data_IF_792867771919
#
_entry.id   IF_792867771919
#
_cell.length_a   1.000
_cell.length_b   1.000
_cell.length_c   1.000
_cell.angle_alpha   90.00
_cell.angle_beta   90.00
_cell.angle_gamma   90.00
#
_symmetry.space_group_name_H-M   'P 1'
#
loop_
_entity.id
_entity.type
_entity.pdbx_description
1 polymer ?
#
# COMPACT_ATOMS: atom_id res chain seq x y z
N UNK A 1 -3.52 24.63 10.64
CA UNK A 1 -2.92 23.10 10.45
C UNK A 1 -2.29 23.38 9.41
N UNK A 2 -1.22 22.43 9.20
CA UNK A 2 -0.53 22.28 7.41
C UNK A 2 -1.69 20.72 7.45
N UNK A 3 -1.49 20.53 5.88
CA UNK A 3 -2.49 19.29 5.46
C UNK A 3 -1.07 18.70 4.50
N UNK A 4 -0.78 17.88 5.02
CA UNK A 4 -0.22 17.02 4.14
C UNK A 4 0.08 16.87 2.57
N UNK A 5 1.02 17.03 1.56
CA UNK A 5 0.50 16.97 0.23
C UNK A 5 0.11 15.43 -0.37
N UNK A 6 0.16 14.68 0.86
CA UNK A 6 -0.33 13.07 0.60
C UNK A 6 -1.90 13.23 0.90
N UNK A 7 -2.39 13.70 1.68
CA UNK A 7 -3.54 14.00 2.42
C UNK A 7 -4.49 14.98 1.37
N UNK A 8 -3.78 16.04 1.01
CA UNK A 8 -4.62 16.98 -0.38
C UNK A 8 -4.74 16.14 -1.48
N UNK A 9 -3.88 15.45 -1.49
CA UNK A 9 -4.11 14.50 -3.20
C UNK A 9 -5.26 13.50 -3.31
N UNK A 10 -5.10 12.94 -1.77
CA UNK A 10 -6.44 12.06 -1.61
C UNK A 10 -7.37 12.57 -1.68
N UNK A 11 -8.11 13.55 -1.48
CA UNK A 11 -9.45 14.69 -1.06
C UNK A 11 -9.74 14.90 -1.93
N UNK A 12 -8.92 15.28 -2.82
CA UNK A 12 -9.37 15.70 -4.59
C UNK A 12 -8.91 14.83 -5.72
N UNK A 13 -8.47 13.58 -5.24
CA UNK A 13 -8.20 12.32 -6.44
C UNK A 13 -6.87 12.60 -7.56
N UNK A 14 -6.56 13.73 -7.32
CA UNK A 14 -5.19 14.25 -8.25
C UNK A 14 -3.74 12.99 -7.79
N UNK A 15 -3.50 12.96 -8.70
CA UNK A 15 -2.30 12.26 -8.85
C UNK A 15 -0.75 13.04 -8.26
N UNK A 16 -0.03 12.15 -6.87
CA UNK A 16 0.87 13.29 -6.33
C UNK A 16 1.97 13.59 -6.96
N UNK A 17 2.36 13.42 -8.05
CA UNK A 17 3.91 13.46 -9.15
C UNK A 17 3.10 14.79 -9.60
N UNK A 18 2.08 14.95 -10.39
CA UNK A 18 1.55 15.85 -11.13
C UNK A 18 1.20 17.78 -9.98
N UNK A 19 0.69 16.83 -8.81
CA UNK A 19 0.55 18.07 -7.66
C UNK A 19 1.83 18.66 -7.21
N UNK A 20 2.86 17.75 -6.71
CA UNK A 20 4.18 17.96 -6.47
C UNK A 20 4.73 18.27 -7.34
N UNK A 21 4.82 18.53 -8.79
CA UNK A 21 5.50 19.08 -9.43
C UNK A 21 5.08 20.76 -10.01
N UNK A 22 3.58 20.65 -10.11
CA UNK A 22 2.73 22.42 -9.72
C UNK A 22 3.13 22.78 -8.54
N UNK A 23 3.34 22.51 -7.62
CA UNK A 23 4.08 22.98 -6.25
C UNK A 23 5.11 23.85 -6.39
N UNK A 24 6.39 22.90 -7.37
CA UNK A 24 7.72 23.69 -7.37
C UNK A 24 7.35 24.58 -8.38
N UNK A 25 6.58 24.79 -9.21
CA UNK A 25 6.56 25.86 -10.73
C UNK A 25 5.80 26.82 -9.89
N UNK A 26 5.36 26.78 -8.43
CA UNK A 26 4.47 27.98 -8.01
C UNK A 26 5.23 28.23 -7.16
N UNK A 27 6.51 27.82 -6.84
CA UNK A 27 7.64 28.02 -5.38
C UNK A 27 6.58 27.95 -4.28
N UNK A 28 6.01 27.60 -3.89
CA UNK A 28 5.15 26.15 -2.45
C UNK A 28 6.04 25.45 -1.94
N UNK A 29 6.61 26.06 -0.55
CA UNK A 29 7.24 24.73 0.01
C UNK A 29 6.28 23.58 0.90
N UNK A 30 7.04 22.69 0.45
CA UNK A 30 6.32 21.32 0.70
C UNK A 30 6.47 20.48 1.92
N UNK A 31 8.00 21.13 2.67
CA UNK A 31 8.75 20.39 3.37
C UNK A 31 7.62 19.62 5.14
N UNK A 32 7.20 20.82 5.44
CA UNK A 32 6.25 21.25 6.82
C UNK A 32 5.25 20.75 6.10
N UNK A 33 4.53 20.39 5.11
CA UNK A 33 3.02 19.93 5.09
C UNK A 33 2.57 21.38 3.69
N UNK A 34 1.90 21.50 3.09
CA UNK A 34 1.30 22.86 2.52
C UNK A 34 0.01 23.24 3.81
N UNK A 35 0.61 24.74 3.34
CA UNK A 35 -0.67 25.62 4.40
C UNK A 35 -1.43 25.91 3.95
N UNK A 36 -2.68 26.46 4.70
CA UNK A 36 -3.94 26.80 4.20
C UNK A 36 -4.62 27.27 2.87
N UNK A 37 -3.81 28.43 2.64
CA UNK A 37 -3.67 29.38 1.36
C UNK A 37 -2.70 28.68 0.50
N UNK A 38 -1.84 28.00 0.09
CA UNK A 38 -1.26 27.01 -0.30
C UNK A 38 -2.55 26.20 -1.03
N UNK A 39 -3.10 25.47 -0.58
CA UNK A 39 -4.03 24.28 -0.59
C UNK A 39 -5.22 24.93 -1.30
N UNK A 40 -5.68 26.50 -1.22
CA UNK A 40 -6.55 26.77 -1.88
C UNK A 40 -6.24 27.66 -3.06
N UNK A 41 -5.21 27.85 -3.38
CA UNK A 41 -3.91 27.74 -4.60
C UNK A 41 -4.07 26.98 -5.57
N UNK A 42 -3.83 25.75 -4.95
CA UNK A 42 -3.95 24.49 -5.96
C UNK A 42 -5.25 24.17 -5.74
N UNK A 43 -6.65 24.03 -4.93
CA UNK A 43 -7.28 23.70 -5.70
C UNK A 43 -8.07 25.05 -6.71
N UNK A 44 -7.68 25.57 -6.91
CA UNK A 44 -7.97 27.04 -8.04
C UNK A 44 -7.19 26.87 -9.47
N UNK A 45 -6.06 25.94 -9.06
CA UNK A 45 -5.60 25.71 -10.32
C UNK A 45 -5.61 24.61 -11.01
N UNK A 46 -5.84 23.57 -10.00
CA UNK A 46 -6.76 22.15 -10.47
C UNK A 46 -7.80 21.74 -11.26
N UNK A 47 -8.71 23.35 -11.08
CA UNK A 47 -9.81 23.38 -11.55
C UNK A 47 -10.45 22.78 -10.98
N UNK A 48 -10.55 22.26 -9.65
CA UNK A 48 -11.39 20.80 -9.23
C UNK A 48 -13.00 21.11 -8.48
N UNK A 49 -13.29 21.31 -9.84
CA UNK A 49 -15.02 21.81 -9.46
C UNK A 49 -15.69 20.67 -7.89
N UNK A 50 -15.89 21.36 -7.17
CA UNK A 50 -16.64 20.67 -6.09
C UNK A 50 -18.30 20.83 -7.17
N UNK A 51 -18.57 19.26 -6.66
CA UNK A 51 -19.74 19.05 -7.43
C UNK A 51 -20.86 19.82 -7.65
N UNK A 52 -21.74 20.82 -8.38
CA UNK A 52 -22.59 21.55 -8.12
C UNK A 52 -24.13 21.27 -7.90
N UNK A 53 -24.57 22.12 -7.12
CA UNK A 53 -26.14 22.04 -6.98
C UNK A 53 -27.01 21.60 -8.25
N UNK A 54 -28.51 21.08 -8.06
CA UNK A 54 -29.64 21.00 -8.08
C UNK A 54 -29.98 21.33 -9.91
N UNK A 55 -30.45 20.61 -10.50
CA UNK A 55 -31.11 20.70 -12.24
C UNK A 55 -32.49 19.85 -11.92
N UNK A 56 -33.65 20.64 -11.42
CA UNK A 56 -34.97 20.22 -12.75
C UNK A 56 -34.35 20.72 -14.16
N UNK A 57 -35.25 20.19 -15.07
CA UNK A 57 -36.42 20.14 -14.98
C UNK A 57 -37.60 18.55 -15.90
N UNK A 58 -38.40 18.42 -15.64
CA UNK A 58 -38.91 17.33 -16.50
C UNK A 58 -40.27 17.84 -17.08
N UNK A 59 -40.58 17.90 -18.24
CA UNK A 59 -41.62 17.87 -18.97
C UNK A 59 -42.01 17.42 -20.26
N UNK A 60 -43.58 17.31 -20.19
CA UNK A 60 -44.40 16.89 -21.23
C UNK A 60 -44.71 15.10 -21.72
N UNK A 61 -45.52 14.44 -21.37
CA UNK A 61 -46.44 14.57 -21.97
C UNK A 61 -47.79 13.95 -21.48
N UNK A 62 -49.10 14.73 -21.78
CA UNK A 62 -50.72 14.82 -21.21
C UNK A 62 -51.01 13.90 -22.36
N UNK A 63 -51.82 12.52 -22.52
CA UNK A 63 -53.01 12.69 -23.41
C UNK A 63 -54.58 13.25 -22.96
N UNK A 64 -55.31 13.78 -24.02
CA UNK A 64 -56.24 14.98 -23.47
C UNK A 64 -57.43 12.95 -23.22
N UNK A 65 -58.79 14.30 -22.99
CA UNK A 65 -60.00 13.42 -23.28
C UNK A 65 -60.95 13.62 -22.11
N UNK A 66 -61.69 14.00 -21.62
CA UNK A 66 -63.25 15.05 -22.36
C UNK A 66 -64.09 15.67 -21.13
N UNK A 67 -64.46 16.88 -20.90
CA UNK A 67 -65.43 17.31 -20.60
C UNK A 67 -67.27 16.56 -20.08
N UNK A 68 -67.76 16.64 -19.39
CA UNK A 68 -68.70 16.69 -19.47
C UNK A 68 -69.74 17.18 -18.09
N UNK A 69 -70.21 18.74 -18.64
CA UNK A 69 -70.88 19.50 -17.63
C UNK A 69 -72.62 18.98 -17.47
N UNK A 70 -72.98 18.76 -16.53
CA UNK A 70 -74.73 18.44 -16.52
C UNK A 70 -75.03 18.92 -14.48
N UNK A 71 -75.88 20.37 -15.09
CA UNK A 71 -76.03 21.16 -13.91
C UNK A 71 -77.55 21.21 -13.79
N UNK A 72 -77.53 19.82 -12.70
CA UNK A 72 -79.43 20.26 -12.29
C UNK A 72 -79.18 20.34 -10.50
N UNK A 73 -79.40 21.59 -9.85
CA UNK A 73 -79.47 22.01 -8.60
C UNK A 73 -80.62 21.50 -8.15
N UNK A 74 -81.03 21.08 -6.60
CA UNK A 74 -80.85 22.02 -5.25
C UNK A 74 -81.22 21.01 -4.51
N UNK A 75 -80.14 20.87 -3.30
CA UNK A 75 -80.93 20.96 -1.82
C UNK A 75 -80.23 19.64 -0.83
N UNK A 76 -79.93 19.30 0.29
CA UNK A 76 -79.60 20.02 1.05
C UNK A 76 -78.07 19.57 1.88
N UNK A 77 -77.40 19.93 2.40
CA UNK A 77 -75.79 19.15 2.80
C UNK A 77 -76.06 18.81 4.16
N UNK A 78 -75.24 17.45 3.60
CA UNK A 78 -74.69 16.21 4.74
C UNK A 78 -73.69 16.58 5.07
N UNK A 79 -73.36 17.06 6.65
CA UNK A 79 -71.80 17.14 6.82
C UNK A 79 -70.65 16.30 6.56
N UNK A 80 -70.25 16.29 5.31
CA UNK A 80 -68.93 15.44 4.66
C UNK A 80 -67.73 14.90 5.57
N UNK A 81 -67.97 13.82 5.89
CA UNK A 81 -67.15 13.00 7.26
C UNK A 81 -66.12 13.57 5.73
N UNK A 82 -64.84 13.42 5.99
CA UNK A 82 -63.76 12.91 5.56
C UNK A 82 -63.23 12.10 4.73
N UNK A 83 -63.67 11.27 3.45
CA UNK A 83 -63.45 10.50 2.67
C UNK A 83 -62.04 10.06 3.00
N UNK A 84 -61.07 10.36 3.15
CA UNK A 84 -59.31 10.52 3.17
C UNK A 84 -58.85 10.50 4.31
N UNK A 85 -59.04 9.58 5.14
CA UNK A 85 -57.76 9.99 6.07
C UNK A 85 -56.23 9.44 6.21
N UNK A 86 -55.82 10.15 6.52
CA UNK A 86 -53.99 9.74 6.11
C UNK A 86 -53.97 8.93 7.55
N UNK A 87 -53.65 7.93 7.41
CA UNK A 87 -53.01 6.98 8.52
C UNK A 87 -51.75 7.63 8.95
N UNK A 88 -50.99 8.54 8.53
CA UNK A 88 -49.71 8.82 8.82
C UNK A 88 -49.68 9.75 10.07
N UNK A 89 -50.87 10.37 10.41
CA UNK A 89 -50.74 10.80 11.77
C UNK A 89 -51.24 9.79 12.71
N UNK A 90 -51.15 8.87 12.77
CA UNK A 90 -51.66 7.08 13.35
C UNK A 90 -50.23 6.81 13.55
N UNK A 91 -49.13 7.38 13.02
CA UNK A 91 -48.07 6.24 12.79
C UNK A 91 -47.18 7.03 14.32
N UNK A 92 -46.29 6.61 15.48
CA UNK A 92 -45.85 7.55 16.35
C UNK A 92 -44.24 7.18 16.02
N UNK A 93 -44.27 6.60 14.97
CA UNK A 93 -42.63 6.12 14.63
C UNK A 93 -41.78 6.09 13.08
N UNK A 94 -41.00 7.20 12.72
CA UNK A 94 -40.22 6.86 11.33
C UNK A 94 -39.68 5.23 11.38
N UNK A 95 -39.78 4.82 10.67
CA UNK A 95 -38.89 3.42 10.34
C UNK A 95 -38.04 3.80 9.37
N UNK A 96 -36.78 3.43 9.85
CA UNK A 96 -35.66 3.89 9.14
C UNK A 96 -34.92 2.23 8.60
N UNK A 97 -35.75 2.01 7.25
CA UNK A 97 -34.74 1.08 6.75
C UNK A 97 -33.94 1.18 5.71
N UNK A 98 -33.69 0.25 4.98
CA UNK A 98 -32.55 0.01 4.22
C UNK A 98 -33.08 -0.45 3.07
N UNK A 99 -33.16 0.25 1.85
CA UNK A 99 -34.17 -0.14 0.61
C UNK A 99 -34.40 -1.90 0.80
N UNK A 100 -32.63 -2.35 0.88
CA UNK A 100 -32.25 -3.40 0.62
C UNK A 100 -31.46 -4.15 1.20
N UNK A 101 -31.67 -4.73 2.65
CA UNK A 101 -30.88 -5.10 3.48
C UNK A 101 -30.36 -6.42 3.26
N UNK A 102 -30.86 -7.09 2.39
CA UNK A 102 -29.76 -8.33 1.97
C UNK A 102 -28.90 -8.23 0.97
N UNK A 103 -28.97 -7.33 0.04
CA UNK A 103 -28.09 -6.62 -0.88
C UNK A 103 -26.99 -5.98 -0.72
N UNK A 104 -26.68 -5.18 0.62
CA UNK A 104 -25.92 -5.03 2.00
C UNK A 104 -25.21 -5.84 2.10
N UNK A 105 -26.09 -6.77 3.07
CA UNK A 105 -25.35 -8.16 4.05
C UNK A 105 -24.34 -8.68 2.94
N UNK A 106 -24.79 -8.85 1.71
CA UNK A 106 -24.81 -10.11 1.13
C UNK A 106 -23.14 -8.98 0.43
N UNK A 107 -23.11 -7.64 -0.11
CA UNK A 107 -22.21 -7.33 -0.29
C UNK A 107 -21.24 -7.32 1.03
N UNK A 108 -21.79 -7.24 2.20
CA UNK A 108 -20.40 -7.37 3.59
C UNK A 108 -19.67 -8.53 3.32
N UNK A 109 -20.59 -9.33 2.91
CA UNK A 109 -19.83 -10.96 3.44
C UNK A 109 -19.20 -11.16 2.18
N UNK A 110 -19.20 -10.76 1.34
CA UNK A 110 -18.28 -10.92 -0.14
C UNK A 110 -17.04 -10.32 -0.10
N UNK A 111 -17.21 -8.88 0.97
CA UNK A 111 -16.20 -8.20 1.11
C UNK A 111 -15.28 -9.15 1.93
N UNK A 112 -15.76 -9.39 3.47
CA UNK A 112 -15.18 -10.29 4.30
C UNK A 112 -14.67 -11.85 3.89
N UNK A 113 -15.07 -12.13 3.10
CA UNK A 113 -14.28 -13.63 1.97
C UNK A 113 -13.06 -12.96 1.33
N UNK A 114 -12.79 -11.93 0.85
CA UNK A 114 -11.73 -11.25 -0.15
C UNK A 114 -11.15 -10.71 1.15
N UNK A 115 -11.35 -10.07 1.83
CA UNK A 115 -10.59 -9.62 3.21
C UNK A 115 -9.70 -10.56 3.99
N UNK A 116 -10.34 -11.77 3.77
CA UNK A 116 -9.86 -13.15 4.65
C UNK A 116 -8.76 -13.72 3.63
N UNK A 117 -9.21 -14.11 2.09
CA UNK A 117 -8.97 -14.72 1.45
C UNK A 117 -7.02 -13.82 1.05
N UNK A 118 -7.13 -12.52 1.27
CA UNK A 118 -5.74 -12.16 0.90
C UNK A 118 -4.77 -11.60 2.35
N UNK A 119 -5.89 -11.66 3.33
CA UNK A 119 -4.93 -12.34 4.97
C UNK A 119 -4.61 -13.32 4.94
N UNK A 120 -5.00 -15.04 4.37
CA UNK A 120 -4.15 -15.66 4.01
C UNK A 120 -3.35 -15.88 2.91
N UNK A 121 -3.37 -15.03 2.37
CA UNK A 121 -2.24 -14.95 1.14
C UNK A 121 -0.76 -14.77 1.73
N UNK A 122 -1.15 -13.16 2.33
CA UNK A 122 0.50 -12.52 3.06
C UNK A 122 0.50 -13.47 4.47
N UNK A 123 -0.42 -13.89 4.88
CA UNK A 123 0.75 -15.27 5.97
C UNK A 123 1.81 -15.97 4.93
N UNK A 124 0.94 -16.78 4.06
CA UNK A 124 1.39 -17.89 3.53
C UNK A 124 2.63 -17.45 2.75
N UNK A 125 2.66 -15.69 2.07
CA UNK A 125 4.23 -15.18 1.90
C UNK A 125 4.89 -14.81 2.32
N UNK A 126 4.50 -14.52 3.80
CA UNK A 126 5.56 -14.36 5.25
C UNK A 126 5.81 -15.53 5.43
N UNK A 127 5.32 -16.60 5.57
CA UNK A 127 5.54 -18.37 5.81
C UNK A 127 6.61 -18.70 4.83
N UNK A 128 6.56 -18.63 4.02
CA UNK A 128 7.40 -18.64 2.66
C UNK A 128 8.88 -18.24 2.59
N UNK A 129 8.46 -16.61 3.06
CA UNK A 129 9.87 -15.82 3.08
C UNK A 129 10.93 -16.04 4.21
N UNK A 130 9.98 -16.12 5.61
CA UNK A 130 10.85 -17.23 6.75
C UNK A 130 11.47 -18.17 6.27
N UNK A 131 10.89 -19.36 5.89
CA UNK A 131 11.58 -20.36 5.01
C UNK A 131 12.69 -20.34 4.27
N UNK A 132 12.18 -19.90 3.28
CA UNK A 132 13.16 -18.90 2.64
C UNK A 132 14.94 -18.67 3.41
N UNK A 133 14.65 -17.48 4.22
CA UNK A 133 15.34 -16.90 5.05
C UNK A 133 16.17 -18.06 5.91
N UNK A 134 15.37 -19.07 6.83
CA UNK A 134 15.92 -19.70 7.40
C UNK A 134 17.21 -21.20 6.72
N UNK A 135 16.50 -21.19 5.20
CA UNK A 135 17.14 -22.23 4.84
C UNK A 135 18.70 -21.46 3.72
N UNK A 136 18.34 -20.18 3.97
CA UNK A 136 19.59 -19.46 3.52
C UNK A 136 20.61 -19.49 4.85
N UNK A 137 20.27 -18.86 6.09
CA UNK A 137 20.96 -19.17 7.22
C UNK A 137 22.03 -20.56 7.26
N UNK A 138 20.80 -21.08 6.96
CA UNK A 138 21.28 -22.59 7.39
C UNK A 138 23.09 -22.64 6.30
N UNK A 139 22.38 -22.54 5.06
CA UNK A 139 23.40 -23.25 4.28
C UNK A 139 24.70 -21.62 4.11
N UNK A 140 25.04 -20.94 4.66
CA UNK A 140 25.81 -19.54 5.06
C UNK A 140 26.38 -20.17 5.75
N UNK A 141 25.70 -20.69 7.52
CA UNK A 141 26.03 -21.34 8.70
C UNK A 141 27.55 -22.75 8.49
N UNK A 142 26.67 -23.34 7.22
CA UNK A 142 27.63 -24.29 7.01
C UNK A 142 28.79 -24.22 5.72
N UNK A 143 28.51 -23.41 4.80
CA UNK A 143 29.69 -22.87 3.93
C UNK A 143 30.87 -22.16 5.33
N UNK A 144 29.95 -21.05 5.92
CA UNK A 144 30.99 -20.52 6.87
C UNK A 144 32.04 -21.68 7.68
N UNK A 145 31.22 -22.63 8.64
CA UNK A 145 32.10 -23.91 8.94
C UNK A 145 33.45 -24.73 7.95
N UNK A 146 32.88 -24.55 6.80
CA UNK A 146 34.03 -25.63 5.84
C UNK A 146 34.75 -24.57 5.36
N UNK A 147 34.56 -23.32 5.39
CA UNK A 147 35.47 -22.67 4.93
C UNK A 147 36.75 -22.11 5.98
N UNK A 148 35.94 -21.95 7.47
CA UNK A 148 36.92 -22.08 8.19
C UNK A 148 37.74 -23.23 8.99
N UNK A 149 37.16 -24.39 8.47
CA UNK A 149 38.53 -25.87 8.57
C UNK A 149 39.10 -25.73 6.98
N UNK A 150 39.15 -25.31 5.81
CA UNK A 150 39.73 -24.87 4.78
C UNK A 150 40.91 -24.07 5.14
N UNK A 151 40.07 -22.81 5.76
CA UNK A 151 41.69 -21.72 6.52
C UNK A 151 42.70 -22.52 7.42
N UNK A 152 42.05 -22.85 8.39
CA UNK A 152 42.63 -24.00 9.01
C UNK A 152 43.79 -24.82 8.24
N UNK A 153 43.60 -25.62 7.51
CA UNK A 153 44.31 -26.59 6.79
C UNK A 153 45.40 -25.35 6.00
N UNK A 154 44.88 -25.09 5.26
CA UNK A 154 45.48 -24.01 4.52
C UNK A 154 46.93 -23.67 5.56
N UNK A 155 46.59 -23.04 6.69
CA UNK A 155 47.43 -22.40 7.37
C UNK A 155 48.21 -23.47 7.78
N UNK A 156 48.00 -24.50 8.49
CA UNK A 156 48.67 -25.62 8.66
C UNK A 156 49.90 -26.15 7.54
N UNK A 157 49.65 -26.30 6.32
CA UNK A 157 49.81 -26.64 5.46
C UNK A 157 51.66 -25.68 4.97
N UNK A 158 50.76 -24.44 5.03
CA UNK A 158 52.04 -23.30 5.03
C UNK A 158 52.71 -23.50 6.04
N UNK A 159 52.76 -23.29 7.26
CA UNK A 159 53.30 -23.14 7.91
C UNK A 159 54.19 -24.54 8.29
N UNK A 160 54.17 -25.69 7.60
CA UNK A 160 55.16 -26.60 7.75
C UNK A 160 55.80 -26.80 5.84
N UNK A 161 55.44 -26.25 4.92
CA UNK A 161 56.13 -26.06 4.14
C UNK A 161 56.92 -24.75 4.52
N UNK A 162 56.70 -23.79 4.99
CA UNK A 162 57.76 -22.78 5.09
C UNK A 162 59.32 -23.53 6.39
N UNK A 163 58.52 -24.35 6.94
CA UNK A 163 59.63 -25.24 8.09
C UNK A 163 60.58 -25.81 7.34
N UNK A 164 59.88 -26.71 6.14
CA UNK A 164 60.80 -27.56 5.62
C UNK A 164 61.68 -26.98 4.40
N UNK A 165 60.98 -25.93 4.26
CA UNK A 165 61.93 -24.99 3.07
C UNK A 165 63.07 -24.35 3.85
N UNK A 166 63.05 -23.70 5.11
CA UNK A 166 63.66 -23.35 5.94
C UNK A 166 65.03 -24.03 6.35
N UNK A 167 64.40 -25.77 6.62
CA UNK A 167 65.55 -26.73 7.02
C UNK A 167 65.89 -27.29 5.71
N UNK A 168 65.92 -27.50 5.16
CA UNK A 168 66.65 -27.54 3.52
C UNK A 168 67.37 -26.36 3.28
N UNK A 169 67.05 -24.90 3.20
CA UNK A 169 67.86 -23.91 2.66
C UNK A 169 69.34 -23.65 4.14
N UNK A 170 68.74 -23.73 5.04
CA UNK A 170 69.68 -23.98 6.35
C UNK A 170 70.79 -24.99 6.03
N UNK A 171 70.36 -26.43 5.66
CA UNK A 171 71.14 -27.41 5.37
C UNK A 171 71.88 -27.21 3.95
N UNK A 172 71.44 -26.94 2.80
CA UNK A 172 72.20 -26.10 1.88
C UNK A 172 73.31 -25.28 2.55
N UNK A 173 73.25 -24.03 3.10
CA UNK A 173 74.15 -23.20 3.54
C UNK A 173 75.12 -23.60 3.95
N UNK A 174 74.84 -24.92 4.78
CA UNK A 174 75.98 -25.51 5.41
C UNK A 174 76.76 -26.49 4.55
N UNK A 175 75.88 -27.13 3.59
CA UNK A 175 76.68 -27.40 2.88
C UNK A 175 77.72 -26.73 1.94
N UNK A 176 77.41 -25.85 1.54
CA UNK A 176 77.93 -24.40 0.43
C UNK A 176 79.57 -24.25 1.21
N UNK A 177 79.36 -23.71 2.72
CA UNK A 177 80.49 -23.59 3.21
C UNK A 177 80.95 -24.59 3.67
N UNK A 178 80.67 -25.43 4.31
CA UNK A 178 81.43 -26.54 4.23
C UNK A 178 82.83 -26.95 2.72
N UNK A 179 82.20 -27.05 1.60
CA UNK A 179 82.34 -26.89 0.11
C UNK A 179 83.44 -25.63 0.57
N UNK A 180 83.27 -24.70 0.76
CA UNK A 180 84.26 -23.14 0.67
C UNK A 180 85.48 -23.28 2.08
N UNK A 181 84.95 -24.11 3.12
CA UNK A 181 86.25 -24.57 3.32
C UNK A 181 87.17 -25.43 3.02
N UNK A 182 86.61 -26.90 2.30
CA UNK A 182 87.67 -27.39 1.54
C UNK A 182 88.51 -26.91 0.68
N UNK A 183 87.52 -26.37 -0.25
CA UNK A 183 89.06 -25.26 -1.13
C UNK A 183 89.76 -24.24 -0.53
N UNK A 184 89.77 -24.11 0.63
CA UNK A 184 90.77 -22.95 1.33
C UNK A 184 91.24 -23.93 2.04
N UNK A 185 91.60 -25.05 1.97
CA UNK A 185 92.60 -26.07 2.87
C UNK A 185 93.59 -26.32 1.51
N UNK A 186 93.35 -26.08 0.58
CA UNK A 186 94.95 -26.52 -0.57
C UNK A 186 95.66 -25.23 -0.58
N UNK A 187 96.53 -24.89 0.25
CA UNK A 187 97.70 -24.13 0.16
C UNK A 187 98.86 -24.67 1.26
#
# INVERSE_FOLDING_TARGET
MNTSLTKFCKDYALSKSTVYRRCQELGLDTSDGLSPDACDRLVHEFDVVLEPPEAAPVAIEKPAVTVEIGNHAIVLSQPELPQTYSLESLRQSEVVAFDDPLAIAAQFLQTADVLTAEMQRDIRVREQKLQQTQQAKAAIAEKASDFKLEARLYRERTEMLATAQSQETQSLQQSLNTLQSLGKQAD
#
